data_IF_242527137092
#
_entry.id   IF_242527137092
#
_cell.length_a   1.000
_cell.length_b   1.000
_cell.length_c   1.000
_cell.angle_alpha   90.00
_cell.angle_beta   90.00
_cell.angle_gamma   90.00
#
_symmetry.space_group_name_H-M   'P 1'
#
loop_
_entity.id
_entity.type
_entity.pdbx_description
1 polymer ?
#
# COMPACT_ATOMS: atom_id res chain seq x y z
N UNK A 1 -3.68 39.02 26.69
CA UNK A 1 -3.33 37.64 26.18
C UNK A 1 -4.41 36.61 26.80
N UNK A 2 -4.74 35.66 26.19
CA UNK A 2 -5.38 34.45 26.73
C UNK A 2 -4.53 33.21 26.87
N UNK A 3 -4.78 32.43 27.83
CA UNK A 3 -4.15 31.40 28.13
C UNK A 3 -5.12 30.32 27.36
N UNK A 4 -4.44 29.47 26.41
CA UNK A 4 -5.28 28.64 25.62
C UNK A 4 -5.27 27.24 26.99
N UNK A 5 -6.05 27.20 27.78
CA UNK A 5 -6.61 25.92 28.70
C UNK A 5 -6.16 24.86 28.19
N UNK A 6 -5.22 23.90 28.11
CA UNK A 6 -4.88 22.83 27.34
C UNK A 6 -5.93 21.55 28.32
N UNK A 7 -6.82 21.35 28.11
CA UNK A 7 -7.98 20.30 28.32
C UNK A 7 -6.98 19.12 28.08
N UNK A 8 -6.63 18.45 29.14
CA UNK A 8 -6.04 17.27 29.26
C UNK A 8 -7.77 16.15 29.57
N UNK A 9 -8.41 15.90 28.28
CA UNK A 9 -9.88 15.03 28.77
C UNK A 9 -9.20 13.86 29.37
N UNK A 10 -9.22 13.53 30.01
CA UNK A 10 -9.52 12.73 30.90
C UNK A 10 -11.06 12.21 30.32
N UNK A 11 -11.21 11.62 29.29
CA UNK A 11 -12.50 10.99 28.85
C UNK A 11 -12.73 9.50 29.52
N UNK A 12 -13.39 9.58 31.02
CA UNK A 12 -13.67 8.55 31.03
C UNK A 12 -15.34 8.23 30.78
N UNK A 13 -15.81 7.56 30.38
CA UNK A 13 -17.32 7.01 30.21
C UNK A 13 -18.02 5.67 30.73
N UNK A 14 -18.99 5.79 31.23
CA UNK A 14 -19.85 4.47 32.34
C UNK A 14 -20.60 3.49 31.09
N UNK A 15 -20.19 2.80 30.94
CA UNK A 15 -20.57 1.15 29.96
C UNK A 15 -21.30 0.17 31.06
N UNK A 16 -22.58 1.01 31.48
CA UNK A 16 -24.00 0.33 31.64
C UNK A 16 -24.05 -0.31 33.05
N UNK A 17 -22.69 -0.87 33.18
CA UNK A 17 -22.52 -2.54 33.99
C UNK A 17 -21.52 -2.17 35.35
N UNK A 18 -21.74 -1.07 36.09
CA UNK A 18 -20.63 -0.90 37.25
C UNK A 18 -19.11 -1.24 37.28
N UNK A 19 -18.71 -1.44 36.01
CA UNK A 19 -16.98 -1.66 36.36
C UNK A 19 -16.70 -0.34 35.43
N UNK A 20 -15.37 0.07 36.18
CA UNK A 20 -15.08 1.64 35.76
C UNK A 20 -13.90 0.70 34.91
N UNK A 21 -13.69 0.83 33.51
CA UNK A 21 -13.09 -0.03 32.36
C UNK A 21 -11.77 1.74 32.06
N UNK A 22 -10.47 0.92 32.18
CA UNK A 22 -9.50 2.27 31.93
C UNK A 22 -10.01 3.01 30.68
N UNK A 23 -9.72 4.24 30.71
CA UNK A 23 -9.85 4.94 29.56
C UNK A 23 -9.59 4.08 28.39
N UNK A 24 -10.58 4.00 27.46
CA UNK A 24 -9.96 3.49 25.88
C UNK A 24 -10.13 4.79 25.00
N UNK A 25 -8.81 4.99 24.67
CA UNK A 25 -8.65 6.21 23.62
C UNK A 25 -9.50 5.44 22.35
N UNK A 26 -10.51 6.30 21.74
CA UNK A 26 -11.06 6.52 20.74
C UNK A 26 -10.70 7.32 19.81
N UNK A 27 -10.73 6.37 18.82
CA UNK A 27 -10.67 7.30 17.43
C UNK A 27 -11.78 7.60 16.61
N UNK A 28 -11.60 8.29 15.59
CA UNK A 28 -12.95 8.37 14.50
C UNK A 28 -12.49 8.02 13.23
N UNK A 29 -12.80 7.14 12.52
CA UNK A 29 -12.74 6.67 11.05
C UNK A 29 -12.15 7.70 10.31
N UNK A 30 -12.61 8.82 9.83
CA UNK A 30 -11.70 9.54 9.46
C UNK A 30 -10.49 10.05 10.13
N UNK A 31 -10.37 10.69 10.99
CA UNK A 31 -8.78 11.07 11.97
C UNK A 31 -8.36 9.44 11.95
N UNK A 32 -8.65 8.33 11.76
CA UNK A 32 -7.75 6.89 11.79
C UNK A 32 -6.84 7.11 9.95
N UNK A 33 -7.81 7.38 9.07
CA UNK A 33 -7.12 7.25 8.29
C UNK A 33 -6.32 8.64 7.74
N UNK A 34 -6.20 9.34 8.49
CA UNK A 34 -5.98 10.60 7.88
C UNK A 34 -4.09 10.59 8.90
N UNK A 35 -4.48 10.07 9.96
CA UNK A 35 -3.25 10.49 11.04
C UNK A 35 -2.48 9.21 10.73
N UNK A 36 -2.84 7.50 10.35
CA UNK A 36 -2.49 6.21 10.48
C UNK A 36 -1.86 6.50 8.48
N UNK A 37 -2.83 7.08 8.08
CA UNK A 37 -2.53 6.47 6.13
C UNK A 37 -3.25 4.99 6.10
N UNK A 38 -4.33 4.75 6.92
CA UNK A 38 -4.86 3.57 6.83
C UNK A 38 -5.71 3.94 5.63
N UNK A 39 -6.17 2.99 4.49
CA UNK A 39 -7.56 2.89 4.00
C UNK A 39 -8.73 2.45 4.38
N UNK A 40 -9.91 2.19 4.12
CA UNK A 40 -10.78 2.20 4.27
C UNK A 40 -11.47 0.99 4.29
N UNK A 41 -10.63 -0.52 3.35
CA UNK A 41 -10.59 -1.34 3.40
C UNK A 41 -9.64 -2.14 5.06
N UNK A 42 -8.85 -1.16 5.36
CA UNK A 42 -7.82 -1.93 6.34
C UNK A 42 -8.88 -1.19 7.34
N UNK A 43 -9.61 -0.80 7.38
CA UNK A 43 -10.71 -0.01 8.40
C UNK A 43 -11.48 -1.01 9.10
N UNK A 44 -11.36 -1.97 7.73
CA UNK A 44 -13.03 -2.53 8.02
C UNK A 44 -12.71 -3.89 8.44
N UNK A 45 -11.04 -4.18 8.95
CA UNK A 45 -10.72 -5.26 9.15
C UNK A 45 -11.05 -5.35 10.81
N UNK A 46 -11.45 -4.11 11.71
CA UNK A 46 -11.31 -3.88 12.80
C UNK A 46 -12.60 -3.82 13.29
N UNK A 47 -13.37 -4.29 14.33
CA UNK A 47 -14.43 -4.10 14.81
C UNK A 47 -14.79 -2.63 15.52
N UNK A 48 -15.83 -2.03 14.68
CA UNK A 48 -16.09 -0.65 15.35
C UNK A 48 -16.59 -0.85 16.78
N UNK A 49 -16.22 0.65 17.83
CA UNK A 49 -16.82 0.46 19.18
C UNK A 49 -18.29 0.94 19.01
N UNK A 50 -18.57 2.00 18.51
CA UNK A 50 -19.96 2.35 17.88
C UNK A 50 -19.98 2.90 17.10
N UNK A 51 -21.24 2.81 15.97
CA UNK A 51 -21.91 3.13 14.93
C UNK A 51 -22.82 4.07 15.08
N UNK A 52 -22.62 5.05 15.28
CA UNK A 52 -24.21 6.47 15.43
C UNK A 52 -24.34 6.99 13.93
N UNK A 53 -25.52 7.06 14.14
CA UNK A 53 -26.03 8.49 12.71
C UNK A 53 -25.57 9.97 13.25
N UNK A 54 -24.84 10.54 12.24
CA UNK A 54 -24.32 12.33 12.45
C UNK A 54 -25.44 12.41 12.61
N UNK A 55 -25.75 13.25 13.86
CA UNK A 55 -26.95 14.33 14.36
C UNK A 55 -27.30 15.27 13.33
N UNK A 56 -25.76 15.95 12.65
CA UNK A 56 -26.05 16.79 11.73
C UNK A 56 -26.41 16.49 10.33
N UNK A 57 -26.51 15.13 9.62
CA UNK A 57 -26.55 14.39 8.42
C UNK A 57 -26.62 13.40 8.77
N UNK A 58 -27.89 12.62 8.75
CA UNK A 58 -28.62 11.39 8.93
C UNK A 58 -28.04 10.52 7.59
N UNK A 59 -27.85 10.99 6.88
CA UNK A 59 -26.90 9.89 5.67
C UNK A 59 -25.45 9.44 5.94
N UNK A 60 -24.90 10.52 7.39
CA UNK A 60 -24.03 9.89 7.44
C UNK A 60 -23.95 8.98 8.85
N UNK A 61 -22.68 7.86 8.89
CA UNK A 61 -22.59 7.38 10.47
C UNK A 61 -21.26 7.61 10.58
N UNK A 62 -21.21 8.20 11.93
CA UNK A 62 -19.97 8.33 12.45
C UNK A 62 -19.21 6.96 13.15
N UNK A 63 -17.94 6.36 12.64
CA UNK A 63 -17.75 4.97 13.33
C UNK A 63 -17.06 5.74 14.40
N UNK A 64 -16.58 5.08 15.72
CA UNK A 64 -15.64 5.06 16.43
C UNK A 64 -14.47 3.44 16.57
N UNK A 65 -13.42 3.81 16.63
CA UNK A 65 -12.45 2.30 16.68
C UNK A 65 -11.94 3.04 18.28
N UNK A 66 -11.39 1.70 18.69
CA UNK A 66 -10.26 1.98 19.59
C UNK A 66 -8.84 2.19 19.38
N UNK A 67 -8.10 3.31 19.87
CA UNK A 67 -6.93 3.72 19.44
C UNK A 67 -5.96 2.68 19.14
N UNK A 68 -5.96 2.24 20.11
CA UNK A 68 -5.08 0.73 20.55
C UNK A 68 -4.68 -0.04 19.31
N UNK A 69 -6.02 -0.57 19.09
CA UNK A 69 -6.25 -1.16 17.58
C UNK A 69 -5.93 -0.53 16.14
N UNK A 70 -5.84 0.53 16.30
CA UNK A 70 -6.03 0.92 15.05
C UNK A 70 -4.44 0.94 14.91
N UNK A 71 -4.03 1.96 16.12
CA UNK A 71 -2.57 1.88 16.05
C UNK A 71 -1.83 0.75 15.95
N UNK A 72 -1.96 -0.68 16.62
CA UNK A 72 -1.27 -2.37 16.09
C UNK A 72 -1.81 -2.35 14.87
N UNK A 73 -2.66 -1.76 14.00
CA UNK A 73 -3.19 -2.27 12.41
C UNK A 73 -1.87 -1.80 11.81
N UNK A 74 -2.31 -0.21 12.06
CA UNK A 74 -1.37 0.65 11.42
C UNK A 74 0.14 0.19 11.45
N UNK A 75 1.14 -0.50 12.10
CA UNK A 75 2.30 -0.49 12.97
C UNK A 75 1.98 -1.78 11.53
N UNK A 76 1.47 -3.01 11.47
CA UNK A 76 1.42 -4.33 10.85
C UNK A 76 1.55 -3.77 9.05
N UNK A 77 0.59 -2.70 9.03
CA UNK A 77 0.11 -2.12 7.22
C UNK A 77 1.40 -1.88 6.60
N UNK A 78 1.87 -1.30 8.01
CA UNK A 78 3.17 0.01 7.64
C UNK A 78 4.56 -1.18 7.70
N UNK A 79 4.62 -2.20 8.28
CA UNK A 79 5.38 -3.57 8.56
C UNK A 79 5.54 -3.80 7.07
N UNK A 80 4.25 -4.71 6.69
CA UNK A 80 4.34 -5.08 5.64
C UNK A 80 4.42 -4.20 4.26
N UNK A 81 4.22 -3.08 4.49
CA UNK A 81 4.83 -1.80 3.02
C UNK A 81 6.02 -1.69 3.11
N UNK A 82 6.72 -2.09 4.20
CA UNK A 82 8.15 -1.79 4.41
C UNK A 82 9.03 -2.68 3.82
N UNK A 83 8.57 -4.12 4.24
CA UNK A 83 8.96 -5.46 3.80
C UNK A 83 9.02 -5.43 2.09
N UNK A 84 7.89 -4.95 1.75
CA UNK A 84 7.55 -4.96 0.33
C UNK A 84 8.42 -4.62 -0.32
N UNK A 85 8.35 -3.08 0.39
CA UNK A 85 9.53 -1.76 -0.39
C UNK A 85 10.79 -2.51 -0.40
N UNK A 86 11.49 -2.87 1.06
CA UNK A 86 12.84 -3.07 1.01
C UNK A 86 13.26 -4.56 -0.13
N UNK A 87 12.50 -5.28 -0.36
CA UNK A 87 12.46 -6.61 -1.17
C UNK A 87 12.34 -6.09 -2.28
N UNK A 88 11.75 -5.21 -2.82
CA UNK A 88 10.62 -4.72 -4.43
C UNK A 88 9.97 -5.90 -4.51
N UNK A 89 9.19 -6.66 -3.77
CA UNK A 89 8.39 -7.54 -4.35
C UNK A 89 6.89 -7.03 -4.84
N UNK A 90 6.26 -7.25 -5.39
CA UNK A 90 4.65 -7.34 -6.07
C UNK A 90 3.95 -8.13 -5.35
N UNK A 91 2.97 -7.90 -5.11
CA UNK A 91 1.81 -9.20 -4.58
C UNK A 91 1.60 -10.22 -5.46
N UNK A 92 1.42 -9.89 -6.45
CA UNK A 92 1.63 -11.00 -7.53
C UNK A 92 3.28 -12.01 -7.48
N UNK A 93 3.80 -11.70 -7.20
CA UNK A 93 5.04 -12.31 -6.92
C UNK A 93 5.29 -13.27 -5.44
N UNK A 94 4.48 -12.53 -4.59
CA UNK A 94 4.39 -13.69 -3.30
C UNK A 94 3.07 -14.69 -3.89
N UNK A 95 2.12 -14.49 -4.65
CA UNK A 95 1.15 -15.43 -5.35
C UNK A 95 1.94 -16.79 -5.84
N UNK A 96 3.34 -16.93 -6.09
CA UNK A 96 3.76 -17.65 -6.90
C UNK A 96 4.25 -18.88 -5.06
N UNK A 97 4.40 -18.16 -4.25
CA UNK A 97 4.89 -19.41 -2.54
C UNK A 97 3.75 -19.77 -2.12
N UNK A 98 4.11 -20.87 -2.14
CA UNK A 98 2.97 -21.66 -0.94
C UNK A 98 3.25 -21.18 0.22
N UNK A 99 1.77 -20.86 0.87
CA UNK A 99 1.90 -20.32 2.17
C UNK A 99 2.43 -21.26 3.07
N UNK A 100 2.71 -21.64 3.97
CA UNK A 100 2.99 -22.33 5.20
C UNK A 100 1.96 -22.44 6.19
N UNK A 101 1.22 -21.57 6.00
CA UNK A 101 0.14 -21.28 7.04
C UNK A 101 -0.83 -20.47 6.12
N UNK A 102 -2.17 -20.59 5.82
CA UNK A 102 -3.47 -19.96 5.82
C UNK A 102 -4.40 -19.83 7.36
N UNK A 103 -4.44 -19.05 7.50
CA UNK A 103 -4.97 -18.48 9.10
C UNK A 103 -6.83 -18.06 8.60
N UNK A 104 -7.33 -17.99 8.91
CA UNK A 104 -8.83 -17.27 8.71
C UNK A 104 -8.81 -15.92 9.06
N UNK A 105 -8.71 -14.42 8.68
CA UNK A 105 -8.31 -13.89 8.73
C UNK A 105 -9.05 -13.74 10.41
N UNK A 106 -8.54 -12.99 11.22
CA UNK A 106 -9.23 -12.88 12.87
C UNK A 106 -10.59 -11.57 12.44
N UNK A 107 -10.25 -11.60 11.37
CA UNK A 107 -11.27 -9.74 11.06
C UNK A 107 -12.31 -10.71 9.79
N UNK A 108 -13.88 -10.65 10.44
CA UNK A 108 -14.71 -10.86 10.04
C UNK A 108 -15.05 -10.41 8.39
N UNK A 109 -14.33 -9.05 8.19
CA UNK A 109 -14.93 -8.22 7.12
C UNK A 109 -13.45 -8.57 6.06
N UNK A 110 -12.45 -8.75 6.21
CA UNK A 110 -10.91 -8.60 5.76
C UNK A 110 -11.75 -9.40 4.66
N UNK A 111 -11.08 -9.43 3.23
CA UNK A 111 -10.86 -9.87 2.16
C UNK A 111 -10.03 -10.99 1.91
N UNK A 112 -10.54 -11.90 2.69
CA UNK A 112 -8.88 -13.26 2.11
C UNK A 112 -8.25 -13.70 3.39
N UNK A 113 -8.26 -14.86 3.60
CA UNK A 113 -7.11 -15.44 4.84
C UNK A 113 -5.72 -14.88 4.88
N UNK A 114 -5.38 -14.19 6.09
CA UNK A 114 -3.90 -14.00 6.19
C UNK A 114 -3.04 -15.46 5.72
N UNK A 115 -2.35 -15.00 4.66
CA UNK A 115 -1.10 -16.14 4.43
C UNK A 115 0.40 -15.48 5.18
N UNK A 116 1.01 -16.84 5.68
CA UNK A 116 2.12 -16.59 6.59
C UNK A 116 3.20 -17.54 5.59
N UNK A 117 4.28 -16.92 5.17
CA UNK A 117 5.35 -17.11 4.21
C UNK A 117 6.58 -17.73 5.30
N UNK A 118 7.30 -18.74 4.69
CA UNK A 118 8.50 -19.29 5.13
C UNK A 118 9.67 -17.53 4.78
N UNK A 119 10.27 -17.11 5.77
CA UNK A 119 11.49 -16.33 5.09
C UNK A 119 12.77 -16.81 4.10
N UNK A 120 12.50 -18.34 4.02
CA UNK A 120 13.93 -18.61 3.19
C UNK A 120 13.43 -18.19 1.87
N UNK A 121 12.46 -18.86 2.09
CA UNK A 121 11.67 -19.01 0.28
C UNK A 121 11.17 -17.49 0.04
N UNK A 122 10.96 -16.51 0.63
CA UNK A 122 10.87 -14.90 0.60
C UNK A 122 12.21 -14.75 0.00
N UNK A 123 12.99 -15.08 0.88
CA UNK A 123 14.71 -14.69 0.31
C UNK A 123 15.41 -15.75 -0.98
N UNK A 124 14.88 -16.72 -1.30
CA UNK A 124 15.01 -17.12 -2.74
C UNK A 124 14.38 -16.70 -3.90
N UNK A 125 13.03 -16.27 -3.66
CA UNK A 125 12.43 -16.15 -4.79
C UNK A 125 12.95 -14.03 -5.24
N UNK A 126 12.95 -12.98 -3.62
CA UNK A 126 13.85 -12.34 -3.96
C UNK A 126 15.15 -11.99 -5.17
N UNK A 127 15.74 -13.25 -4.48
CA UNK A 127 17.09 -14.03 -5.42
C UNK A 127 16.68 -13.95 -6.74
N UNK A 128 15.77 -14.64 -7.36
CA UNK A 128 15.28 -15.43 -8.62
C UNK A 128 14.67 -14.01 -9.38
N UNK A 129 13.84 -12.83 -8.62
CA UNK A 129 13.32 -11.98 -9.24
C UNK A 129 14.48 -10.98 -9.96
N UNK A 130 15.63 -10.68 -9.25
CA UNK A 130 17.03 -9.59 -9.01
C UNK A 130 17.71 -10.68 -10.25
N UNK A 131 17.79 -11.81 -10.50
CA UNK A 131 18.33 -12.70 -11.48
C UNK A 131 17.75 -12.52 -12.59
N UNK A 132 16.29 -12.58 -12.73
CA UNK A 132 15.47 -12.49 -13.91
C UNK A 132 15.58 -10.67 -14.62
N UNK A 133 15.08 -9.74 -13.53
CA UNK A 133 15.74 -8.42 -13.63
C UNK A 133 17.19 -8.14 -14.37
N UNK A 134 18.11 -8.44 -13.93
CA UNK A 134 19.42 -8.39 -14.52
C UNK A 134 19.73 -8.90 -16.04
N UNK A 135 19.43 -10.53 -16.33
CA UNK A 135 19.13 -10.91 -17.55
C UNK A 135 17.93 -9.87 -18.83
N UNK A 136 16.86 -9.60 -17.71
CA UNK A 136 16.33 -8.99 -18.64
C UNK A 136 16.85 -7.34 -18.71
N UNK A 137 17.28 -6.57 -17.90
CA UNK A 137 18.39 -5.50 -18.20
C UNK A 137 19.49 -5.39 -18.96
N UNK A 138 20.09 -6.48 -19.15
CA UNK A 138 21.39 -6.86 -20.07
C UNK A 138 20.70 -7.00 -21.60
N UNK A 139 19.59 -7.93 -21.92
CA UNK A 139 18.84 -8.20 -23.06
C UNK A 139 18.47 -6.68 -23.36
N UNK A 140 18.01 -5.94 -22.57
CA UNK A 140 17.77 -4.37 -23.42
C UNK A 140 19.06 -3.72 -23.59
N UNK A 141 20.13 -3.68 -22.57
CA UNK A 141 21.26 -2.56 -23.37
C UNK A 141 21.76 -3.36 -24.43
N UNK A 142 21.59 -4.50 -24.37
CA UNK A 142 22.15 -5.23 -25.70
C UNK A 142 21.55 -4.65 -26.77
N UNK A 143 19.80 -4.62 -27.40
CA UNK A 143 19.20 -4.79 -28.06
C UNK A 143 19.34 -3.03 -28.31
N UNK A 144 19.47 -2.06 -27.20
CA UNK A 144 19.68 -0.60 -27.52
C UNK A 144 20.81 -0.39 -28.02
N UNK A 145 22.47 -1.45 -27.92
CA UNK A 145 23.32 -1.04 -28.74
C UNK A 145 23.35 -1.08 -30.01
N UNK A 146 22.41 -2.59 -30.02
CA UNK A 146 22.77 -2.80 -31.88
C UNK A 146 21.40 -1.58 -32.36
N UNK A 147 20.66 -1.18 -31.80
CA UNK A 147 19.79 -0.17 -32.55
C UNK A 147 20.69 1.48 -32.64
N UNK A 148 21.75 1.37 -31.63
CA UNK A 148 22.57 2.81 -31.71
C UNK A 148 23.44 2.46 -32.57
N UNK A 149 23.97 1.10 -32.93
CA UNK A 149 25.00 1.12 -33.61
C UNK A 149 24.29 0.90 -35.55
N UNK A 150 23.09 0.74 -35.44
CA UNK A 150 22.46 0.81 -37.01
C UNK A 150 21.89 2.39 -36.91
N UNK A 151 22.05 3.16 -35.90
CA UNK A 151 21.73 4.33 -36.37
C UNK A 151 23.29 5.31 -36.53
N UNK A 152 23.78 4.77 -36.12
CA UNK A 152 25.05 5.80 -36.38
C UNK A 152 25.91 5.33 -37.71
N UNK A 153 25.10 3.97 -38.48
CA UNK A 153 25.62 4.23 -39.80
C UNK A 153 24.97 4.86 -40.56
N UNK A 154 25.79 5.86 -40.47
CA UNK A 154 24.81 7.76 -41.25
C UNK A 154 24.64 7.73 -43.06
N UNK A 155 25.32 6.51 -43.72
CA UNK A 155 25.12 6.25 -44.78
C UNK A 155 23.50 5.84 -45.27
N UNK A 156 22.69 5.71 -44.72
CA UNK A 156 21.12 5.36 -44.87
C UNK A 156 20.54 7.34 -45.08
N UNK A 157 21.08 8.37 -44.16
CA UNK A 157 20.69 9.26 -44.38
C UNK A 157 21.06 10.31 -45.16
N UNK A 158 22.33 10.18 -45.82
CA UNK A 158 23.28 10.65 -46.90
C UNK A 158 22.19 10.10 -48.04
N UNK A 159 21.70 9.47 -48.36
CA UNK A 159 20.67 8.27 -49.72
C UNK A 159 19.21 9.45 -49.47
N UNK A 160 19.03 9.82 -48.71
CA UNK A 160 17.55 10.91 -48.44
C UNK A 160 17.29 12.42 -48.72
N UNK A 161 18.66 12.72 -48.51
CA UNK A 161 19.00 14.49 -48.60
C UNK A 161 19.47 14.49 -50.55
N UNK A 162 20.02 13.45 -50.83
CA UNK A 162 20.53 13.61 -52.24
C UNK A 162 18.85 13.98 -52.87
N UNK A 163 17.73 13.89 -52.69
CA UNK A 163 16.67 13.51 -53.37
C UNK A 163 16.01 14.93 -53.30
N UNK A 164 16.29 15.48 -53.44
CA UNK A 164 15.80 17.48 -53.38
C UNK A 164 14.67 17.40 -55.08
N UNK A 165 14.50 16.18 -54.95
CA UNK A 165 13.71 16.14 -56.31
C UNK A 165 12.28 17.40 -56.27
N UNK A 166 12.39 18.52 -56.45
CA UNK A 166 11.31 18.99 -56.25
C UNK A 166 9.42 18.15 -56.61
N UNK A 167 8.68 18.07 -55.67
CA UNK A 167 7.74 17.64 -56.47
C UNK A 167 6.74 18.72 -55.92
N UNK A 168 6.23 18.99 -57.72
CA UNK A 168 5.22 20.00 -58.13
C UNK A 168 4.22 19.02 -58.10
N UNK A 169 2.97 19.36 -56.87
CA UNK A 169 2.08 19.42 -56.91
C UNK A 169 1.20 19.88 -57.87
N UNK A 170 0.79 19.31 -58.68
CA UNK A 170 -0.23 19.24 -60.41
C UNK A 170 -1.61 19.49 -59.49
#
# INVERSE_FOLDING_TARGET
MGRFSSYSRANTYYTGHGRWRRPVEIIYKTHAMKEYGLSDGDLGELSPLSAEVNPRNSRQRVVVYNEAKVRALAFRVQQRKEVMRSKGLSPADLDRLTPVRTAPNPHANATGPTRFYKRSDVEALVKEIRRETATAREAIAQDVAVCKAKADDEELWAAFDADDGVFALV
#
